data_IF_447310067961
#
_entry.id   IF_447310067961
#
_cell.length_a   1.000
_cell.length_b   1.000
_cell.length_c   1.000
_cell.angle_alpha   90.00
_cell.angle_beta   90.00
_cell.angle_gamma   90.00
#
_symmetry.space_group_name_H-M   'P 1'
#
loop_
_entity.id
_entity.type
_entity.pdbx_description
1 polymer ?
#
# COMPACT_ATOMS: atom_id res chain seq x y z
N UNK A 1 -10.43 13.20 -21.94
CA UNK A 1 -10.67 14.07 -20.50
C UNK A 1 -10.05 12.75 -19.13
N UNK A 2 -10.25 11.53 -19.49
CA UNK A 2 -10.67 10.25 -18.54
C UNK A 2 -9.27 10.38 -17.84
N UNK A 3 -7.96 10.19 -19.22
CA UNK A 3 -6.60 10.13 -18.73
C UNK A 3 -6.42 11.21 -18.12
N UNK A 4 -6.32 12.70 -18.35
CA UNK A 4 -6.35 13.62 -17.44
C UNK A 4 -6.88 13.46 -16.04
N UNK A 5 -7.53 12.76 -15.59
CA UNK A 5 -8.39 12.79 -14.40
C UNK A 5 -7.29 11.84 -13.43
N UNK A 6 -6.92 10.75 -14.19
CA UNK A 6 -5.56 10.07 -13.60
C UNK A 6 -4.06 10.53 -13.10
N UNK A 7 -3.92 11.21 -13.98
CA UNK A 7 -2.88 12.49 -13.85
C UNK A 7 -3.21 12.96 -12.98
N UNK A 8 -4.48 13.99 -12.77
CA UNK A 8 -4.49 15.07 -11.22
C UNK A 8 -4.71 13.64 -10.24
N UNK A 9 -5.38 12.97 -10.36
CA UNK A 9 -5.25 11.40 -8.89
C UNK A 9 -3.63 11.35 -8.79
N UNK A 10 -2.90 10.99 -9.72
CA UNK A 10 -1.57 10.03 -9.31
C UNK A 10 -0.78 11.31 -8.60
N UNK A 11 -0.83 12.80 -9.05
CA UNK A 11 -0.29 13.76 -8.67
C UNK A 11 -0.75 14.02 -6.83
N UNK A 12 -2.01 14.24 -6.78
CA UNK A 12 -2.63 14.39 -5.56
C UNK A 12 -2.08 12.98 -4.53
N UNK A 13 -2.37 11.90 -4.97
CA UNK A 13 -2.25 10.75 -4.41
C UNK A 13 -0.81 10.14 -4.14
N UNK A 14 0.16 10.54 -4.87
CA UNK A 14 1.58 10.80 -4.65
C UNK A 14 2.00 11.85 -3.78
N UNK A 15 1.46 13.00 -3.71
CA UNK A 15 1.84 14.14 -3.13
C UNK A 15 1.69 13.87 -1.51
N UNK A 16 0.50 12.92 -0.94
CA UNK A 16 -0.16 12.53 0.07
C UNK A 16 0.89 11.22 0.19
N UNK A 17 0.96 10.49 -0.64
CA UNK A 17 2.19 9.03 -0.23
C UNK A 17 3.17 10.04 0.35
N UNK A 18 3.90 10.64 -0.51
CA UNK A 18 5.56 11.95 0.01
C UNK A 18 5.24 12.05 1.17
N UNK A 19 3.60 13.12 1.85
CA UNK A 19 3.29 13.40 3.08
C UNK A 19 3.68 12.41 4.00
N UNK A 20 3.11 11.29 3.68
CA UNK A 20 2.72 10.31 4.78
C UNK A 20 3.96 9.17 4.80
N UNK A 21 4.61 9.12 4.47
CA UNK A 21 5.86 7.90 3.76
C UNK A 21 5.67 6.73 3.77
N UNK A 22 4.17 6.32 3.84
CA UNK A 22 3.85 5.02 3.73
C UNK A 22 3.15 4.20 2.75
N UNK A 23 4.04 5.04 1.20
CA UNK A 23 4.18 3.93 0.23
C UNK A 23 2.76 4.01 -0.89
N UNK A 24 2.18 5.03 -0.65
CA UNK A 24 1.02 5.28 -1.67
C UNK A 24 -0.22 4.33 -1.22
N UNK A 25 -0.46 3.54 -1.41
CA UNK A 25 -1.25 2.44 -1.52
C UNK A 25 -3.06 2.62 -1.01
N UNK A 26 -2.28 3.19 0.46
CA UNK A 26 -3.71 3.41 1.13
C UNK A 26 -4.25 4.75 0.81
N UNK A 27 -3.77 5.55 -0.22
CA UNK A 27 -4.30 6.42 -0.45
C UNK A 27 -4.83 6.31 -2.23
N UNK A 28 -4.33 5.37 -2.68
CA UNK A 28 -4.83 5.32 -4.19
C UNK A 28 -5.72 4.60 -4.31
N UNK A 29 -5.98 3.64 -3.64
CA UNK A 29 -6.99 2.42 -3.32
C UNK A 29 -8.36 3.22 -3.28
N UNK A 30 -8.73 3.71 -2.03
CA UNK A 30 -9.91 4.86 -1.73
C UNK A 30 -10.16 5.56 -2.92
N UNK A 31 -9.03 6.15 -3.62
CA UNK A 31 -8.96 7.43 -4.80
C UNK A 31 -9.87 6.62 -5.88
N UNK A 32 -9.19 5.61 -6.14
CA UNK A 32 -9.48 4.66 -7.29
C UNK A 32 -10.77 4.42 -7.19
N UNK A 33 -11.13 3.69 -5.95
CA UNK A 33 -12.73 2.86 -5.93
C UNK A 33 -13.30 4.48 -5.97
N UNK A 34 -13.08 5.85 -5.99
CA UNK A 34 -14.16 6.84 -6.23
C UNK A 34 -14.11 6.98 -7.28
N UNK A 35 -13.22 7.05 -8.37
CA UNK A 35 -12.89 7.52 -10.00
C UNK A 35 -13.60 6.35 -10.48
N UNK A 36 -13.87 5.14 -10.21
CA UNK A 36 -14.19 4.09 -10.81
C UNK A 36 -15.78 3.87 -11.05
N UNK A 37 -16.26 3.79 -9.87
CA UNK A 37 -17.33 4.39 -9.20
C UNK A 37 -18.16 5.34 -10.03
N UNK A 38 -17.43 6.26 -10.27
CA UNK A 38 -17.64 7.64 -11.09
C UNK A 38 -17.91 7.60 -12.61
N UNK A 39 -17.13 6.57 -13.16
CA UNK A 39 -16.80 6.14 -14.11
C UNK A 39 -18.29 5.17 -14.67
N UNK A 40 -18.87 4.88 -13.79
CA UNK A 40 -20.04 3.61 -13.81
C UNK A 40 -19.24 2.35 -14.30
N UNK A 41 -18.40 1.83 -13.37
CA UNK A 41 -17.96 0.04 -13.45
C UNK A 41 -18.62 -0.44 -12.39
N UNK A 42 -18.45 -1.55 -12.67
CA UNK A 42 -19.83 -2.46 -11.87
C UNK A 42 -19.25 -2.85 -10.71
N UNK A 43 -20.02 -2.27 -9.53
CA UNK A 43 -19.92 -2.13 -7.88
C UNK A 43 -19.10 -3.82 -7.61
N UNK A 44 -19.43 -4.60 -8.66
CA UNK A 44 -18.87 -5.81 -8.00
C UNK A 44 -16.86 -6.39 -8.19
N UNK A 45 -16.71 -5.26 -9.23
CA UNK A 45 -15.57 -5.65 -8.93
C UNK A 45 -14.34 -4.14 -8.73
N UNK A 46 -15.19 -3.52 -8.45
CA UNK A 46 -14.56 -2.02 -8.01
C UNK A 46 -13.07 -2.43 -7.40
N UNK A 47 -13.45 -2.63 -6.43
CA UNK A 47 -12.45 -2.42 -5.02
C UNK A 47 -11.21 -4.08 -5.63
N UNK A 48 -11.33 -4.77 -6.66
CA UNK A 48 -10.51 -5.87 -6.84
C UNK A 48 -9.96 -5.02 -7.78
N UNK A 49 -10.63 -4.26 -8.76
CA UNK A 49 -9.75 -3.26 -10.09
C UNK A 49 -8.82 -2.58 -9.07
N UNK A 50 -9.36 -1.70 -8.31
CA UNK A 50 -8.35 -0.43 -7.37
C UNK A 50 -7.19 -1.02 -6.77
N UNK A 51 -7.70 -2.23 -6.08
CA UNK A 51 -6.45 -3.44 -5.40
C UNK A 51 -5.39 -3.86 -6.06
N UNK A 52 -5.42 -4.32 -7.70
CA UNK A 52 -5.05 -4.94 -8.72
C UNK A 52 -4.50 -3.83 -9.15
N UNK A 53 -4.73 -2.66 -9.54
CA UNK A 53 -4.29 -1.23 -10.18
C UNK A 53 -3.27 -0.61 -9.21
N UNK A 54 -3.47 -0.66 -8.23
CA UNK A 54 -2.47 0.30 -6.77
C UNK A 54 -1.09 -0.94 -7.33
N UNK A 55 -1.72 -1.97 -6.33
CA UNK A 55 -0.09 -2.62 -6.38
C UNK A 55 1.18 -2.34 -7.05
N UNK A 56 0.86 -2.68 -8.76
CA UNK A 56 1.74 -2.15 -9.73
C UNK A 56 2.70 -1.01 -9.69
N UNK A 57 1.75 0.30 -9.37
CA UNK A 57 2.45 1.13 -8.64
C UNK A 57 3.42 1.82 -7.79
N UNK A 58 3.29 0.61 -6.76
CA UNK A 58 4.78 0.43 -5.86
C UNK A 58 5.03 -0.14 -6.39
N UNK A 59 5.65 -1.02 -7.31
CA UNK A 59 6.91 -0.77 -7.56
C UNK A 59 7.71 -0.29 -8.53
N UNK A 60 7.40 0.91 -8.54
CA UNK A 60 7.62 2.54 -9.31
C UNK A 60 8.22 3.41 -8.21
N UNK A 61 7.23 3.54 -7.44
CA UNK A 61 7.71 4.24 -5.97
C UNK A 61 8.52 3.26 -5.41
N UNK A 62 8.30 2.09 -4.87
CA UNK A 62 9.26 1.34 -3.87
C UNK A 62 11.00 1.47 -4.56
N UNK A 63 10.88 1.19 -6.20
CA UNK A 63 12.16 1.39 -5.84
C UNK A 63 12.78 2.67 -6.18
N UNK A 64 12.29 3.60 -6.52
CA UNK A 64 12.88 5.43 -5.78
C UNK A 64 12.69 5.49 -4.57
N UNK A 65 12.19 4.61 -3.96
CA UNK A 65 12.44 5.10 -2.03
C UNK A 65 13.83 4.15 -2.20
N UNK A 66 13.89 2.49 -2.36
CA UNK A 66 15.41 1.59 -1.96
C UNK A 66 16.30 2.44 -2.32
N UNK A 67 16.45 3.07 -4.00
CA UNK A 67 17.02 3.77 -4.00
C UNK A 67 17.90 4.78 -3.54
N UNK A 68 17.03 5.81 -2.68
CA UNK A 68 17.68 6.67 -1.88
C UNK A 68 17.66 6.22 -0.41
N UNK A 69 17.26 5.38 -0.16
CA UNK A 69 17.62 4.73 0.95
C UNK A 69 18.98 3.96 1.23
N UNK A 70 18.95 3.53 -0.01
CA UNK A 70 20.30 2.88 -0.43
C UNK A 70 21.53 3.45 -0.65
N UNK A 71 21.25 4.91 -1.53
CA UNK A 71 22.56 5.74 -0.69
C UNK A 71 22.68 6.43 0.25
N UNK A 72 21.85 6.27 1.01
CA UNK A 72 21.84 6.89 2.86
C UNK A 72 22.88 5.33 3.64
N UNK A 73 23.28 4.26 3.13
CA UNK A 73 23.45 3.11 4.09
C UNK A 73 22.65 2.57 4.88
N UNK A 74 21.61 2.60 4.83
CA UNK A 74 20.08 2.06 5.69
C UNK A 74 19.82 1.05 5.26
N UNK A 75 20.04 0.19 4.44
CA UNK A 75 19.80 -1.23 4.20
C UNK A 75 20.33 -2.09 4.80
N UNK A 76 19.69 -3.25 5.04
CA UNK A 76 20.08 -4.43 5.86
C UNK A 76 19.52 -5.40 4.88
N UNK A 77 20.30 -5.89 3.96
CA UNK A 77 20.16 -6.78 2.85
C UNK A 77 19.51 -8.50 3.41
N UNK A 78 20.14 -8.28 3.93
CA UNK A 78 19.78 -9.96 4.64
C UNK A 78 18.80 -9.69 5.79
N UNK A 79 18.03 -9.00 6.48
CA UNK A 79 16.63 -8.99 6.99
C UNK A 79 16.00 -8.44 5.42
N UNK A 80 16.25 -7.98 4.43
CA UNK A 80 15.37 -7.85 3.49
C UNK A 80 14.79 -9.10 3.07
N UNK A 81 16.01 -9.82 2.63
CA UNK A 81 15.98 -11.41 1.72
C UNK A 81 14.72 -12.12 2.83
N UNK A 82 14.95 -12.23 3.87
CA UNK A 82 14.30 -12.76 5.14
C UNK A 82 12.62 -12.56 4.79
N UNK A 83 12.61 -11.29 4.87
CA UNK A 83 10.94 -10.71 5.25
C UNK A 83 11.06 -10.63 3.76
N UNK A 84 11.18 -10.24 2.85
CA UNK A 84 10.48 -10.43 1.26
C UNK A 84 10.43 -11.87 1.03
N UNK A 85 11.11 -12.61 0.89
CA UNK A 85 11.12 -14.12 0.79
C UNK A 85 9.46 -14.23 1.13
N UNK A 86 9.43 -14.15 2.45
CA UNK A 86 7.95 -14.40 2.91
C UNK A 86 6.87 -13.69 2.43
N UNK A 87 6.89 -12.29 2.37
CA UNK A 87 6.42 -11.16 1.62
C UNK A 87 5.65 -11.86 0.33
N UNK A 88 7.17 -12.20 -0.35
CA UNK A 88 6.35 -12.92 -2.31
C UNK A 88 5.49 -13.62 -2.00
N UNK A 89 5.44 -14.51 -1.05
CA UNK A 89 4.80 -15.88 -0.75
C UNK A 89 3.02 -15.30 -0.44
N UNK A 90 3.48 -14.51 0.62
CA UNK A 90 1.98 -13.42 1.16
C UNK A 90 1.69 -12.75 0.10
N UNK A 91 2.24 -12.13 -0.49
CA UNK A 91 1.84 -11.38 -1.63
C UNK A 91 0.77 -12.02 -2.21
N UNK A 92 1.03 -13.11 -3.00
CA UNK A 92 0.29 -14.27 -4.19
C UNK A 92 -0.90 -14.33 -3.11
N UNK A 93 -0.88 -14.67 -2.07
CA UNK A 93 -2.04 -15.59 -1.42
C UNK A 93 -3.01 -14.64 -1.00
N UNK A 94 -2.50 -13.25 -0.34
CA UNK A 94 -2.91 -12.39 -0.20
C UNK A 94 -3.92 -11.70 -1.46
N UNK A 95 -3.64 -11.69 -2.80
CA UNK A 95 -4.54 -11.25 -3.93
C UNK A 95 -5.27 -12.54 -4.37
N UNK A 96 -4.84 -13.87 -4.18
CA UNK A 96 -5.74 -14.96 -4.38
C UNK A 96 -7.11 -14.93 -3.65
N UNK A 97 -6.86 -14.97 -1.95
CA UNK A 97 -7.65 -14.57 -1.03
C UNK A 97 -8.45 -13.42 -1.47
N UNK A 98 -8.16 -12.17 -1.99
CA UNK A 98 -9.01 -11.18 -2.03
C UNK A 98 -9.95 -11.84 -3.22
N UNK A 99 -9.41 -12.53 -4.28
CA UNK A 99 -10.56 -12.83 -5.28
C UNK A 99 -11.50 -13.79 -4.61
N UNK A 100 -11.55 -14.56 -3.51
CA UNK A 100 -11.99 -15.42 -2.76
C UNK A 100 -13.49 -14.59 -2.07
N UNK A 101 -13.08 -13.61 -1.97
CA UNK A 101 -14.11 -12.22 -1.25
C UNK A 101 -14.61 -11.57 -2.19
N UNK A 102 -16.39 -11.39 -1.71
CA UNK A 102 -17.06 -10.30 -2.28
C UNK A 102 -16.40 -8.87 -1.99
N UNK A 103 -16.76 -7.83 -2.96
CA UNK A 103 -16.29 -6.42 -2.96
C UNK A 103 -16.83 -5.71 -1.93
N UNK A 104 -17.81 -6.28 -1.10
CA UNK A 104 -18.46 -6.14 0.32
C UNK A 104 -18.00 -6.53 1.23
N UNK A 105 -17.67 -7.27 0.98
CA UNK A 105 -16.28 -8.10 2.32
C UNK A 105 -14.90 -7.60 2.66
N UNK A 106 -14.33 -7.54 1.27
CA UNK A 106 -13.52 -6.62 0.70
C UNK A 106 -13.08 -5.19 1.43
N UNK A 107 -14.30 -4.55 1.48
CA UNK A 107 -14.86 -2.95 1.78
C UNK A 107 -14.80 -3.02 3.46
N UNK A 108 -15.44 -3.90 3.95
CA UNK A 108 -15.62 -4.33 4.93
C UNK A 108 -13.89 -4.53 6.14
N UNK A 109 -13.43 -5.66 5.40
CA UNK A 109 -11.75 -5.22 6.14
C UNK A 109 -10.80 -4.81 5.80
N UNK A 110 -11.10 -3.97 4.68
CA UNK A 110 -10.41 -2.49 4.37
C UNK A 110 -10.76 -1.40 5.43
N UNK A 111 -12.14 -1.05 5.58
CA UNK A 111 -12.76 0.17 6.27
C UNK A 111 -12.63 -0.01 7.49
N UNK A 112 -12.15 -1.52 8.30
CA UNK A 112 -11.80 -2.18 9.63
C UNK A 112 -10.36 -1.77 10.18
N UNK A 113 -9.50 -2.24 8.84
CA UNK A 113 -8.08 -1.77 8.62
C UNK A 113 -7.82 -0.19 9.09
N UNK A 114 -8.37 -0.04 7.99
CA UNK A 114 -8.23 1.77 7.74
C UNK A 114 -8.38 2.66 9.46
N UNK A 115 -9.37 2.08 10.11
CA UNK A 115 -10.05 2.90 11.43
C UNK A 115 -8.72 2.33 12.47
N UNK A 116 -8.35 0.90 12.84
CA UNK A 116 -6.86 0.51 13.33
C UNK A 116 -6.21 1.75 13.06
N UNK A 117 -5.56 1.69 11.64
CA UNK A 117 -5.02 2.46 11.76
C UNK A 117 -4.95 3.99 12.10
N UNK A 118 -5.82 4.70 12.21
CA UNK A 118 -6.16 5.95 12.39
C UNK A 118 -6.47 5.68 13.86
N UNK A 119 -6.97 4.34 14.56
CA UNK A 119 -6.57 4.64 16.12
C UNK A 119 -5.44 4.64 17.03
N UNK A 120 -4.68 3.63 15.93
CA UNK A 120 -3.10 3.76 16.07
C UNK A 120 -2.56 4.84 15.92
N UNK A 121 -2.39 5.85 15.32
CA UNK A 121 -2.30 6.82 14.95
C UNK A 121 -2.77 7.95 15.81
N UNK A 122 -3.54 8.00 16.11
CA UNK A 122 -4.33 9.33 16.98
C UNK A 122 -4.18 9.03 18.36
N UNK A 123 -4.14 7.67 19.22
CA UNK A 123 -4.00 7.62 20.50
C UNK A 123 -2.50 7.76 20.63
N UNK A 124 -1.43 7.66 19.83
CA UNK A 124 -0.25 7.35 19.53
C UNK A 124 0.55 6.48 20.35
N UNK A 125 -0.16 5.75 20.12
CA UNK A 125 0.53 4.19 20.33
C UNK A 125 1.87 3.47 19.58
N UNK A 126 2.95 3.51 20.17
CA UNK A 126 4.62 3.06 19.81
C UNK A 126 4.43 2.07 20.49
N UNK A 127 4.33 1.15 19.82
CA UNK A 127 5.82 -0.37 20.37
C UNK A 127 6.52 0.10 21.09
N UNK A 128 6.36 -0.48 22.09
CA UNK A 128 7.73 -0.72 23.19
C UNK A 128 8.67 -1.66 22.40
N UNK A 129 9.85 -1.23 22.59
CA UNK A 129 11.24 -1.84 21.63
C UNK A 129 11.88 -3.15 22.78
N UNK A 130 11.16 -3.80 23.27
CA UNK A 130 11.28 -5.01 23.70
C UNK A 130 11.89 -6.37 23.56
N UNK A 131 11.68 -6.44 22.31
CA UNK A 131 12.07 -8.02 21.53
C UNK A 131 13.05 -7.99 20.55
N UNK A 132 13.43 -8.78 20.38
CA UNK A 132 14.65 -9.37 19.48
C UNK A 132 14.03 -9.75 18.15
N UNK A 133 14.68 -9.91 16.96
CA UNK A 133 14.42 -10.69 15.89
C UNK A 133 13.80 -12.02 15.90
N UNK A 134 13.24 -12.19 15.55
CA UNK A 134 12.88 -13.65 15.33
C UNK A 134 14.40 -14.06 14.92
N UNK A 135 14.45 -15.89 14.43
CA UNK A 135 15.05 -16.31 13.87
C UNK A 135 14.71 -16.05 12.19
N UNK A 136 15.30 -16.84 11.50
CA UNK A 136 15.27 -16.85 9.84
C UNK A 136 13.57 -17.51 9.68
N UNK A 137 13.31 -18.49 10.05
CA UNK A 137 12.02 -18.63 9.74
C UNK A 137 11.12 -18.14 10.45
N UNK A 138 10.78 -17.28 11.43
CA UNK A 138 10.17 -16.42 12.23
C UNK A 138 9.68 -15.16 11.99
N UNK A 139 10.64 -14.69 11.28
CA UNK A 139 10.97 -13.76 10.37
C UNK A 139 10.41 -13.85 9.14
N UNK A 140 10.80 -15.12 8.67
CA UNK A 140 10.09 -15.33 6.98
C UNK A 140 8.37 -15.57 7.43
N UNK A 141 7.68 -16.16 8.46
CA UNK A 141 6.28 -16.39 8.32
C UNK A 141 5.67 -14.59 8.98
N UNK A 142 6.40 -14.44 9.89
CA UNK A 142 5.80 -12.81 10.45
C UNK A 142 6.06 -11.94 8.54
N UNK A 143 7.22 -11.98 7.58
CA UNK A 143 7.18 -11.44 6.12
C UNK A 143 5.73 -11.94 5.59
N UNK A 144 5.54 -13.43 5.26
CA UNK A 144 3.97 -14.16 4.51
C UNK A 144 3.03 -13.27 5.47
N UNK A 145 2.79 -13.02 6.71
CA UNK A 145 1.54 -12.45 7.46
C UNK A 145 1.49 -11.36 6.57
N UNK A 146 2.85 -9.98 6.87
CA UNK A 146 2.10 -8.49 6.31
C UNK A 146 2.68 -8.59 4.78
N UNK A 147 3.25 -9.61 3.81
CA UNK A 147 2.53 -9.60 2.77
C UNK A 147 1.30 -9.65 2.18
N UNK A 148 0.72 -10.72 3.19
CA UNK A 148 -1.23 -11.26 2.72
C UNK A 148 -1.70 -10.27 2.96
N UNK A 149 -1.34 -9.68 4.46
CA UNK A 149 -2.52 -8.46 4.21
C UNK A 149 -2.00 -6.95 3.73
N UNK A 150 -1.05 -7.13 3.64
CA UNK A 150 -0.57 -5.96 2.26
C UNK A 150 -1.30 -5.85 1.16
N UNK A 151 -0.80 -7.12 0.47
CA UNK A 151 -1.56 -7.17 -0.73
C UNK A 151 -2.97 -7.40 -0.63
N UNK A 152 -4.08 -7.85 0.19
CA UNK A 152 -5.28 -7.79 0.58
C UNK A 152 -6.00 -6.69 0.77
N UNK A 153 -4.80 -5.46 0.99
CA UNK A 153 -5.18 -4.12 1.11
C UNK A 153 -4.93 -3.20 0.56
N UNK A 154 -4.00 -4.05 -0.86
CA UNK A 154 -3.53 -3.03 -1.64
C UNK A 154 -2.28 -2.00 -1.65
N UNK A 155 -2.00 -1.94 -0.09
CA UNK A 155 -0.72 -1.14 0.19
C UNK A 155 0.45 -1.33 0.49
N UNK A 156 1.33 -1.23 0.09
CA UNK A 156 3.12 -1.54 0.68
C UNK A 156 3.19 -1.66 1.81
N UNK A 157 4.23 -2.08 1.84
CA UNK A 157 4.61 -3.08 3.13
C UNK A 157 4.91 -1.83 4.78
N UNK A 158 4.69 -0.69 3.64
CA UNK A 158 5.08 0.04 4.98
C UNK A 158 4.60 0.47 6.36
N UNK A 159 3.31 0.59 5.76
CA UNK A 159 2.26 0.18 7.49
C UNK A 159 2.33 -0.65 8.17
N UNK A 160 2.64 -1.71 7.71
CA UNK A 160 3.16 -2.82 8.91
C UNK A 160 4.49 -3.32 9.18
N UNK A 161 5.44 -3.46 7.68
CA UNK A 161 6.38 -3.48 8.72
C UNK A 161 7.08 -2.86 9.04
N UNK A 162 6.93 -1.38 8.96
CA UNK A 162 7.86 -0.41 9.99
C UNK A 162 7.12 -0.75 11.72
N UNK A 163 6.33 -1.08 12.13
CA UNK A 163 5.72 -1.05 12.90
C UNK A 163 6.29 -2.42 13.71
N UNK A 164 5.95 -3.62 12.84
CA UNK A 164 6.34 -4.80 12.91
C UNK A 164 8.40 -5.07 13.52
N UNK A 165 9.17 -4.34 12.87
CA UNK A 165 11.03 -3.66 12.87
C UNK A 165 11.21 -3.24 14.25
N UNK A 166 10.14 -2.26 14.25
CA UNK A 166 10.29 -0.97 15.61
C UNK A 166 9.82 -1.84 16.98
N UNK A 167 9.13 -2.86 16.86
CA UNK A 167 8.54 -3.54 17.88
C UNK A 167 9.83 -4.79 17.90
N UNK A 168 10.68 -4.72 17.40
CA UNK A 168 11.79 -5.82 17.56
C UNK A 168 12.72 -5.36 17.51
N UNK A 169 13.07 -4.27 18.12
CA UNK A 169 14.23 -3.34 18.40
C UNK A 169 14.99 -3.00 17.20
N UNK A 170 14.76 -3.08 15.74
CA UNK A 170 15.24 -1.91 14.64
C UNK A 170 15.33 -0.75 14.69
N UNK A 171 16.35 -0.14 14.71
CA UNK A 171 16.31 1.72 14.85
C UNK A 171 15.52 2.16 13.41
N UNK A 172 14.43 2.79 13.90
CA UNK A 172 13.39 3.70 12.96
C UNK A 172 13.68 3.44 11.47
N UNK A 173 15.36 4.50 11.58
CA UNK A 173 15.66 4.86 9.78
C UNK A 173 15.73 3.42 9.07
N UNK A 174 16.10 1.90 9.90
CA UNK A 174 16.75 0.68 9.32
C UNK A 174 15.74 -0.19 8.89
N UNK A 175 14.54 0.40 10.07
CA UNK A 175 12.93 0.19 9.55
C UNK A 175 12.54 0.41 8.45
N UNK A 176 12.43 1.71 8.22
CA UNK A 176 11.88 2.77 7.11
C UNK A 176 12.93 2.14 5.74
N UNK A 177 13.78 2.12 5.74
CA UNK A 177 14.64 1.82 4.92
C UNK A 177 14.36 0.48 4.00
N UNK A 178 14.17 -0.36 5.56
CA UNK A 178 13.57 -2.40 5.05
C UNK A 178 12.41 -1.74 4.75
N UNK A 179 11.48 -1.55 4.86
CA UNK A 179 10.04 -1.01 4.60
C UNK A 179 10.05 -1.00 3.09
N UNK A 180 10.44 0.50 2.58
CA UNK A 180 10.92 0.26 1.49
C UNK A 180 11.18 -0.62 0.52
N UNK A 181 12.04 -1.33 0.47
CA UNK A 181 12.33 -2.59 -0.16
C UNK A 181 11.59 -3.69 -0.35
N UNK A 182 11.12 -4.03 0.73
CA UNK A 182 9.91 -5.12 1.19
C UNK A 182 8.83 -4.54 0.23
N UNK A 183 8.47 -3.50 0.20
CA UNK A 183 6.99 -3.04 -0.75
C UNK A 183 7.27 -3.69 -2.01
N UNK A 184 8.49 -3.76 -2.97
CA UNK A 184 8.57 -4.40 -4.08
C UNK A 184 8.30 -5.76 -4.15
N UNK A 185 8.78 -6.91 -3.64
CA UNK A 185 8.53 -8.38 -3.46
C UNK A 185 6.44 -8.39 -3.04
N UNK A 186 6.13 -7.36 -2.43
CA UNK A 186 4.81 -7.45 -2.01
C UNK A 186 4.05 -7.31 -3.01
N UNK A 187 4.44 -5.75 -3.84
CA UNK A 187 4.20 -5.36 -4.90
C UNK A 187 3.97 -5.90 -6.10
N UNK A 188 5.65 -6.83 -6.70
CA UNK A 188 5.46 -7.77 -7.61
C UNK A 188 4.48 -9.30 -7.87
N UNK A 189 4.92 -9.49 -6.49
CA UNK A 189 4.02 -11.05 -6.20
C UNK A 189 2.41 -10.85 -6.45
N UNK A 190 1.85 -10.03 -5.59
CA UNK A 190 0.36 -8.96 -5.16
C UNK A 190 -0.21 -8.78 -6.89
N UNK A 191 0.67 -7.75 -7.43
CA UNK A 191 0.34 -7.33 -8.63
C UNK A 191 0.07 -8.90 -9.91
N UNK A 192 0.70 -9.92 -9.74
CA UNK A 192 1.05 -11.14 -10.50
C UNK A 192 -0.42 -12.06 -10.41
N UNK A 193 -0.71 -12.14 -9.13
CA UNK A 193 -1.83 -12.06 -7.91
C UNK A 193 -3.31 -11.58 -8.30
N UNK A 194 -3.59 -10.51 -8.66
CA UNK A 194 -4.19 -9.67 -9.65
C UNK A 194 -4.98 -9.72 -10.59
N UNK A 195 -3.61 -9.75 -11.23
CA UNK A 195 -3.56 -9.82 -12.93
C UNK A 195 -4.10 -11.81 -13.18
N UNK A 196 -3.55 -12.66 -12.39
CA UNK A 196 -3.94 -13.81 -12.64
C UNK A 196 -5.37 -13.95 -12.26
N UNK A 197 -5.64 -13.45 -11.38
CA UNK A 197 -7.31 -13.86 -10.38
C UNK A 197 -8.43 -12.95 -11.27
N UNK A 198 -8.32 -11.91 -12.13
CA UNK A 198 -8.81 -11.19 -13.22
C UNK A 198 -8.99 -11.58 -14.53
N UNK A 199 -7.95 -12.65 -14.90
CA UNK A 199 -7.31 -13.09 -16.27
C UNK A 199 -8.86 -13.09 -16.92
N UNK A 200 -9.53 -14.24 -16.87
CA UNK A 200 -10.73 -14.95 -17.38
C UNK A 200 -12.27 -13.79 -17.10
N UNK A 201 -12.07 -12.94 -16.06
CA UNK A 201 -13.46 -11.95 -15.88
C UNK A 201 -13.95 -11.01 -17.01
N UNK A 202 -15.42 -11.76 -17.41
CA UNK A 202 -15.81 -10.66 -19.00
C UNK A 202 -16.43 -9.38 -18.87
N UNK A 203 -16.46 -8.96 -17.01
CA UNK A 203 -16.95 -7.32 -16.82
C UNK A 203 -15.91 -6.41 -16.47
N UNK A 204 -14.89 -6.93 -16.68
CA UNK A 204 -13.34 -5.69 -17.24
C UNK A 204 -13.22 -4.74 -18.05
N UNK A 205 -13.62 -3.37 -17.66
CA UNK A 205 -13.46 -2.37 -18.47
C UNK A 205 -12.01 -2.92 -19.79
N UNK A 206 -12.54 -2.09 -20.60
CA UNK A 206 -11.82 -2.27 -21.78
C UNK A 206 -9.97 -1.59 -21.21
N UNK A 207 -8.59 -1.78 -21.78
CA UNK A 207 -7.69 -1.74 -21.53
C UNK A 207 -7.41 -1.91 -20.01
N UNK A 208 -7.99 -3.32 -19.64
CA UNK A 208 -7.30 -4.14 -18.09
C UNK A 208 -6.92 -5.28 -18.39
N UNK A 209 -6.09 -5.21 -17.72
CA UNK A 209 -5.35 -6.57 -17.94
C UNK A 209 -5.34 -7.65 -16.20
N UNK A 210 -5.93 -8.68 -16.62
CA UNK A 210 -7.09 -9.20 -15.32
C UNK A 210 -7.09 -7.86 -14.29
N UNK A 211 -7.32 -7.61 -12.92
CA UNK A 211 -7.50 -6.48 -12.16
C UNK A 211 -6.94 -5.37 -12.76
N UNK A 212 -6.12 -5.44 -13.90
CA UNK A 212 -5.49 -4.28 -13.55
C UNK A 212 -5.57 -3.23 -14.81
N UNK A 213 -6.14 -2.23 -14.56
CA UNK A 213 -6.62 -1.25 -15.19
C UNK A 213 -5.06 -0.05 -15.49
N UNK A 214 -4.64 -0.53 -16.82
CA UNK A 214 -3.74 0.31 -18.01
C UNK A 214 -3.93 1.72 -17.42
N UNK A 215 -4.79 1.99 -17.97
CA UNK A 215 -4.63 3.48 -18.17
C UNK A 215 -4.86 4.66 -16.83
N UNK A 216 -5.50 4.21 -15.74
CA UNK A 216 -5.22 4.52 -14.12
C UNK A 216 -3.43 4.04 -13.64
N UNK A 217 -2.98 3.09 -14.08
CA UNK A 217 -1.49 2.80 -13.77
C UNK A 217 -0.97 3.46 -13.68
N UNK A 218 -1.09 3.98 -15.86
CA UNK A 218 -0.05 4.72 -16.30
C UNK A 218 -0.07 6.06 -15.64
N UNK A 219 -1.20 7.03 -15.57
CA UNK A 219 -1.51 7.86 -14.92
C UNK A 219 -1.00 8.21 -13.84
N UNK A 220 -1.55 7.42 -12.65
CA UNK A 220 -0.69 7.47 -11.47
C UNK A 220 0.60 7.17 -11.78
N UNK A 221 1.74 6.31 -12.12
CA UNK A 221 2.92 6.41 -12.25
C UNK A 221 3.67 7.70 -12.60
N UNK A 222 2.97 8.22 -13.89
CA UNK A 222 3.52 9.44 -14.42
C UNK A 222 3.67 10.40 -13.80
N UNK A 223 2.90 10.65 -12.61
CA UNK A 223 2.80 11.65 -11.47
C UNK A 223 2.75 11.39 -10.44
N UNK A 224 2.82 10.58 -9.84
CA UNK A 224 3.01 9.91 -8.81
C UNK A 224 4.58 10.10 -7.83
N UNK A 225 5.34 9.78 -8.62
CA UNK A 225 6.46 9.90 -8.68
C UNK A 225 7.67 11.35 -8.38
N UNK A 226 6.61 12.01 -9.03
CA UNK A 226 7.11 13.61 -9.09
C UNK A 226 6.56 14.31 -8.07
N UNK A 227 5.41 14.00 -7.84
CA UNK A 227 4.42 14.50 -6.93
C UNK A 227 4.91 14.39 -5.60
N UNK A 228 5.45 12.83 -5.25
CA UNK A 228 5.64 12.25 -4.29
C UNK A 228 6.82 12.92 -3.25
N UNK A 229 8.26 13.32 -4.17
CA UNK A 229 8.76 14.28 -3.73
C UNK A 229 8.71 15.49 -3.26
N UNK A 230 7.63 16.26 -4.16
CA UNK A 230 6.94 17.34 -3.24
C UNK A 230 6.61 16.99 -1.78
N UNK A 231 5.53 15.91 -1.40
CA UNK A 231 4.93 15.53 -0.36
C UNK A 231 6.22 15.38 0.47
N UNK A 232 7.30 14.68 0.46
CA UNK A 232 8.07 14.62 1.02
C UNK A 232 8.54 16.25 1.78
N UNK A 233 8.71 16.76 0.49
CA UNK A 233 9.66 18.15 1.41
C UNK A 233 8.87 18.76 2.08
N UNK A 234 7.33 18.85 2.03
CA UNK A 234 6.16 19.29 2.43
C UNK A 234 6.33 18.62 4.28
N UNK A 235 6.12 17.14 4.05
CA UNK A 235 6.29 16.87 5.35
C UNK A 235 7.55 16.99 6.32
N UNK A 236 8.51 17.46 5.72
CA UNK A 236 9.65 18.28 6.52
C UNK A 236 9.18 19.58 7.21
N UNK A 237 8.66 20.46 7.03
CA UNK A 237 7.95 21.48 7.30
C UNK A 237 7.15 21.46 8.34
N UNK A 238 6.55 19.98 8.52
CA UNK A 238 5.35 19.97 9.17
C UNK A 238 6.07 19.47 10.68
N UNK A 239 5.41 19.39 11.72
CA UNK A 239 5.62 18.97 13.01
C UNK A 239 5.04 17.51 12.71
N UNK A 240 5.88 16.06 13.67
CA UNK A 240 5.31 14.83 13.35
C UNK A 240 3.72 14.73 13.80
N UNK A 241 3.12 15.54 15.13
CA UNK A 241 2.26 15.25 15.93
C UNK A 241 1.47 16.09 14.60
N UNK A 242 1.50 17.32 14.01
CA UNK A 242 -0.04 17.60 12.74
C UNK A 242 0.15 15.79 11.73
N UNK A 243 1.48 15.94 11.19
CA UNK A 243 1.10 14.86 10.20
C UNK A 243 0.37 13.62 10.85
N UNK A 244 0.88 13.13 11.64
CA UNK A 244 -0.13 11.73 12.17
C UNK A 244 -1.77 12.35 12.64
N UNK A 245 -2.12 13.22 12.85
CA UNK A 245 -3.11 13.60 13.00
C UNK A 245 -4.10 13.68 11.69
N UNK A 246 -3.29 14.60 10.72
CA UNK A 246 -3.48 15.01 9.04
C UNK A 246 -3.56 13.45 8.77
N UNK A 247 -3.05 12.05 8.92
CA UNK A 247 -3.21 11.04 8.22
C UNK A 247 -4.44 9.97 9.54
N UNK A 248 -4.22 10.18 10.86
CA UNK A 248 -5.47 9.54 11.24
C UNK A 248 -7.11 10.15 10.53
N UNK A 249 -7.17 11.41 10.82
CA UNK A 249 -8.37 11.74 9.89
C UNK A 249 -8.50 11.17 8.50
N UNK A 250 -7.51 11.37 7.78
CA UNK A 250 -7.59 10.79 6.38
C UNK A 250 -8.30 8.77 6.60
N UNK A 251 -7.51 8.77 7.43
CA UNK A 251 -7.46 7.10 7.37
C UNK A 251 -8.87 6.93 8.16
N UNK A 252 -9.49 7.90 9.40
CA UNK A 252 -11.03 7.82 9.72
C UNK A 252 -11.88 7.97 8.42
N UNK A 253 -11.78 8.70 7.21
CA UNK A 253 -12.75 9.43 6.54
C UNK A 253 -12.37 8.31 5.08
N UNK A 254 -11.58 7.60 4.93
CA UNK A 254 -11.77 6.19 4.21
C UNK A 254 -12.05 5.49 4.53
N UNK A 255 -12.12 4.98 6.20
CA UNK A 255 -12.57 3.70 6.89
C UNK A 255 -14.29 4.18 6.68
N UNK A 256 -14.83 5.15 6.69
CA UNK A 256 -16.03 5.13 7.10
C UNK A 256 -16.66 5.25 5.52
N UNK A 257 -15.98 5.86 4.69
CA UNK A 257 -16.22 5.27 3.45
C UNK A 257 -16.36 3.71 2.85
N UNK A 258 -15.38 3.15 3.02
CA UNK A 258 -15.93 1.50 2.80
C UNK A 258 -16.51 1.48 4.02
N UNK A 259 -16.82 1.61 5.10
CA UNK A 259 -18.42 1.27 5.35
C UNK A 259 -19.50 1.33 4.95
N UNK A 260 -19.86 2.50 4.69
CA UNK A 260 -20.66 3.36 4.53
C UNK A 260 -21.33 2.80 2.92
N UNK A 261 -20.77 2.64 1.89
CA UNK A 261 -20.49 1.68 0.98
C UNK A 261 -20.34 0.82 0.54
N UNK A 262 -20.56 -0.12 1.54
CA UNK A 262 -19.95 -1.48 1.37
C UNK A 262 -21.24 -1.94 1.15
#
# INVERSE_FOLDING_TARGET
>A
MLFMGYLLLGAFAGMLAGLFGIGGGLIIVPVLVMTFRAQGIDPEIITHLALGTSLPTMIFTGFSSLRAHREAGAVDWVMIRRLGAGMLIGGWLGGMTANLLSTSTLNIIIGCFAWSMALQMGLNLKPTAERHMPGPLGTGIAGTIIGWMSALFGIGGGSLTVPYLSWNSVPMRNAVAASAACSMPIALAGSLSYLYAGWDHADLPEWSVGYIYLPALLGIVLTSTQFARIGAKLAHRLSPTRLKQAFALLMLLVGAKFMLFS
#
